data_IF_874847532172
#
_entry.id   IF_874847532172
#
_cell.length_a   1.000
_cell.length_b   1.000
_cell.length_c   1.000
_cell.angle_alpha   90.00
_cell.angle_beta   90.00
_cell.angle_gamma   90.00
#
_symmetry.space_group_name_H-M   'P 1'
#
loop_
_entity.id
_entity.type
_entity.pdbx_description
1 polymer ?
#
# COMPACT_ATOMS: atom_id res chain seq x y z
N UNK A 1 9.84 6.02 -42.48
CA UNK A 1 8.28 6.47 -42.39
C UNK A 1 8.51 7.23 -40.96
N UNK A 2 8.66 6.31 -39.77
CA UNK A 2 8.01 6.49 -38.70
C UNK A 2 9.75 6.88 -38.08
N UNK A 3 11.10 7.19 -38.30
CA UNK A 3 12.32 7.78 -38.18
C UNK A 3 12.48 9.46 -37.31
N UNK A 4 11.82 10.56 -38.16
CA UNK A 4 11.95 11.47 -37.95
C UNK A 4 10.90 11.92 -36.51
N UNK A 5 9.70 10.84 -36.68
CA UNK A 5 8.68 11.61 -35.37
C UNK A 5 9.11 10.63 -33.98
N UNK A 6 10.13 9.83 -34.17
CA UNK A 6 10.41 9.12 -32.72
C UNK A 6 10.62 9.80 -31.62
N UNK A 7 11.73 10.94 -31.77
CA UNK A 7 11.98 11.93 -30.53
C UNK A 7 10.58 12.66 -29.98
N UNK A 8 10.34 12.97 -31.10
CA UNK A 8 8.77 13.83 -30.86
C UNK A 8 7.85 12.76 -30.18
N UNK A 9 7.63 11.87 -30.38
CA UNK A 9 6.64 10.88 -30.03
C UNK A 9 6.78 10.56 -28.16
N UNK A 10 8.27 10.26 -28.36
CA UNK A 10 8.43 9.92 -26.88
C UNK A 10 8.61 10.80 -25.56
N UNK A 11 9.43 11.83 -26.02
CA UNK A 11 8.95 12.96 -25.23
C UNK A 11 7.70 13.41 -24.76
N UNK A 12 7.03 13.59 -26.32
CA UNK A 12 5.89 14.29 -25.74
C UNK A 12 4.96 13.55 -25.29
N UNK A 13 5.06 11.99 -25.21
CA UNK A 13 4.29 11.03 -24.48
C UNK A 13 4.77 11.10 -22.89
N UNK A 14 5.57 11.37 -22.57
CA UNK A 14 6.63 11.87 -21.32
C UNK A 14 5.83 12.94 -20.55
N UNK A 15 5.99 14.29 -21.30
CA UNK A 15 5.02 15.41 -20.75
C UNK A 15 3.70 15.52 -20.61
N UNK A 16 3.52 14.74 -21.75
CA UNK A 16 2.01 15.12 -21.91
C UNK A 16 0.92 13.86 -20.73
N UNK A 17 2.03 12.79 -20.35
CA UNK A 17 1.45 12.15 -18.97
C UNK A 17 1.74 12.62 -17.68
N UNK A 18 2.32 13.50 -17.53
CA UNK A 18 1.84 14.32 -16.41
C UNK A 18 0.65 15.21 -16.08
N UNK A 19 -0.10 15.51 -17.45
CA UNK A 19 -1.45 16.44 -17.19
C UNK A 19 -2.36 15.78 -18.01
N UNK A 20 -2.34 14.51 -18.09
CA UNK A 20 -3.70 13.97 -18.87
C UNK A 20 -4.40 13.31 -17.53
N UNK A 21 -5.76 12.92 -17.70
CA UNK A 21 -6.46 12.27 -17.10
C UNK A 21 -6.25 10.77 -16.93
N UNK A 22 -5.91 10.23 -17.94
CA UNK A 22 -5.27 8.89 -18.18
C UNK A 22 -3.72 8.72 -18.31
N UNK A 23 -3.16 8.98 -17.60
CA UNK A 23 -1.90 8.94 -18.14
C UNK A 23 -1.22 7.71 -18.54
N UNK A 24 -1.65 6.66 -18.20
CA UNK A 24 -1.67 4.83 -18.75
C UNK A 24 -1.24 4.81 -20.08
N UNK A 25 -2.55 5.65 -20.47
CA UNK A 25 -2.55 5.27 -22.07
C UNK A 25 -1.00 5.82 -22.80
N UNK A 26 -0.43 7.06 -22.55
CA UNK A 26 1.17 7.10 -23.30
C UNK A 26 2.20 6.41 -22.91
N UNK A 27 1.99 5.36 -21.82
CA UNK A 27 2.87 4.70 -21.25
C UNK A 27 2.93 3.21 -22.27
N UNK A 28 1.54 2.90 -22.49
CA UNK A 28 0.95 1.46 -23.46
C UNK A 28 1.27 1.97 -24.41
N UNK A 29 1.72 3.03 -24.85
CA UNK A 29 1.92 3.57 -26.84
C UNK A 29 3.38 3.23 -26.61
N UNK A 30 4.12 3.57 -25.74
CA UNK A 30 5.36 3.77 -25.76
C UNK A 30 5.91 2.27 -25.43
N UNK A 31 5.17 1.43 -24.57
CA UNK A 31 5.05 0.28 -24.86
C UNK A 31 5.50 -0.47 -26.07
N UNK A 32 4.37 -0.83 -26.95
CA UNK A 32 3.67 -0.89 -27.87
C UNK A 32 4.98 -0.64 -29.16
N UNK A 33 5.51 0.76 -28.88
CA UNK A 33 6.76 1.07 -29.47
C UNK A 33 7.83 0.93 -29.81
N UNK A 34 8.46 0.09 -28.19
CA UNK A 34 9.25 -0.28 -27.94
C UNK A 34 9.60 -1.66 -28.51
N UNK A 35 8.43 -2.60 -28.22
CA UNK A 35 8.18 -4.17 -28.66
C UNK A 35 8.33 -3.84 -29.88
N UNK A 36 7.85 -3.32 -30.43
CA UNK A 36 7.84 -3.06 -32.38
C UNK A 36 8.96 -3.05 -32.90
N UNK A 37 10.20 -2.20 -31.99
CA UNK A 37 11.18 -2.30 -32.62
C UNK A 37 12.19 -3.63 -32.11
N UNK A 38 11.71 -3.61 -30.49
CA UNK A 38 13.25 -4.61 -30.11
C UNK A 38 12.90 -5.72 -31.03
N UNK A 39 11.96 -6.10 -31.67
CA UNK A 39 11.53 -7.64 -32.32
C UNK A 39 11.98 -7.61 -33.80
N UNK A 40 12.43 -6.31 -34.40
CA UNK A 40 12.85 -5.96 -35.91
C UNK A 40 13.90 -6.08 -36.30
N UNK A 41 14.52 -5.57 -37.70
CA UNK A 41 15.46 -5.79 -37.93
C UNK A 41 15.92 -3.74 -38.28
N UNK A 42 15.56 -3.28 -37.38
CA UNK A 42 15.61 -1.65 -37.70
C UNK A 42 16.58 -1.05 -37.28
N UNK A 43 17.76 -1.16 -37.82
CA UNK A 43 19.30 -0.33 -37.36
C UNK A 43 18.93 1.14 -37.26
N UNK A 44 18.36 1.48 -38.19
CA UNK A 44 18.18 3.07 -38.08
C UNK A 44 17.85 3.61 -37.55
N UNK A 45 16.53 2.77 -36.62
CA UNK A 45 15.84 3.23 -35.31
C UNK A 45 16.18 3.42 -34.24
N UNK A 46 17.02 2.07 -34.12
CA UNK A 46 18.44 2.08 -32.95
C UNK A 46 19.05 3.27 -32.66
N UNK A 47 19.39 3.65 -33.75
CA UNK A 47 20.35 5.04 -33.65
C UNK A 47 20.18 5.93 -33.15
N UNK A 48 18.68 6.38 -33.47
CA UNK A 48 17.67 7.09 -32.84
C UNK A 48 17.29 7.45 -31.99
N UNK A 49 17.24 6.43 -30.95
CA UNK A 49 16.87 6.17 -29.29
C UNK A 49 18.22 5.69 -28.54
N UNK A 50 19.26 5.62 -28.90
CA UNK A 50 20.55 6.16 -28.25
C UNK A 50 20.64 7.74 -27.64
N UNK A 51 20.43 8.83 -28.73
CA UNK A 51 21.02 10.10 -27.76
C UNK A 51 19.75 10.52 -26.81
N UNK A 52 18.21 9.41 -26.61
CA UNK A 52 16.97 9.87 -26.00
C UNK A 52 16.96 8.97 -24.82
N UNK A 53 18.09 7.65 -24.60
CA UNK A 53 18.81 6.66 -23.55
C UNK A 53 18.52 7.65 -22.48
N UNK A 54 19.51 8.34 -21.95
CA UNK A 54 20.01 8.71 -20.65
C UNK A 54 18.78 9.64 -20.15
N UNK A 55 18.05 10.32 -21.24
CA UNK A 55 16.83 11.21 -20.40
C UNK A 55 15.61 10.33 -20.17
N UNK A 56 15.73 9.00 -20.85
CA UNK A 56 14.47 8.40 -21.28
C UNK A 56 14.50 7.35 -19.73
N UNK A 57 15.51 6.50 -19.47
CA UNK A 57 15.81 6.22 -18.12
C UNK A 57 15.50 6.47 -17.17
N UNK A 58 16.82 7.56 -17.38
CA UNK A 58 16.51 8.70 -15.88
C UNK A 58 14.87 9.21 -15.25
N UNK A 59 13.83 9.55 -16.46
CA UNK A 59 12.64 9.60 -16.54
C UNK A 59 11.82 8.28 -15.80
N UNK A 60 11.99 7.41 -16.47
CA UNK A 60 11.38 5.80 -16.05
C UNK A 60 11.88 5.73 -14.65
N UNK A 61 12.96 5.85 -14.50
CA UNK A 61 13.41 5.66 -12.91
C UNK A 61 12.99 5.91 -11.71
N UNK A 62 12.81 7.62 -12.24
CA UNK A 62 11.97 8.99 -11.21
C UNK A 62 10.74 8.53 -11.07
N UNK A 63 10.02 7.83 -12.57
CA UNK A 63 8.62 7.68 -12.27
C UNK A 63 8.61 6.13 -11.37
N UNK A 64 9.46 5.33 -11.64
CA UNK A 64 9.16 3.50 -11.19
C UNK A 64 9.08 4.09 -9.58
N UNK A 65 10.04 4.97 -9.01
CA UNK A 65 10.44 5.08 -7.36
C UNK A 65 9.63 6.28 -7.12
N UNK A 66 8.35 6.58 -7.85
CA UNK A 66 7.24 7.62 -7.52
C UNK A 66 6.22 6.61 -6.36
N UNK A 67 5.33 7.19 -6.12
CA UNK A 67 4.22 6.81 -5.32
C UNK A 67 3.02 6.35 -6.99
N UNK A 68 3.00 5.59 -7.46
CA UNK A 68 1.84 5.17 -8.09
C UNK A 68 1.44 3.49 -8.09
N UNK A 69 0.25 3.14 -8.69
CA UNK A 69 -0.80 2.08 -8.63
C UNK A 69 0.60 0.91 -9.17
N UNK A 70 -0.21 -0.36 -8.41
CA UNK A 70 1.34 -1.23 -8.44
C UNK A 70 1.36 -1.59 -10.36
N UNK A 71 0.01 -1.54 -11.14
CA UNK A 71 0.12 -1.70 -12.35
C UNK A 71 1.11 -0.92 -13.43
N UNK A 72 1.14 0.52 -12.51
CA UNK A 72 1.66 1.58 -13.12
C UNK A 72 3.11 1.45 -12.91
N UNK A 73 3.83 1.01 -11.59
CA UNK A 73 4.69 0.73 -11.42
C UNK A 73 5.52 -0.41 -12.38
N UNK A 74 4.30 -1.48 -12.54
CA UNK A 74 5.15 -2.58 -13.19
C UNK A 74 5.24 -2.46 -15.06
N UNK A 75 4.26 -1.47 -15.38
CA UNK A 75 4.91 -0.56 -16.80
C UNK A 75 5.84 -0.12 -16.80
N UNK A 76 6.20 1.03 -15.69
CA UNK A 76 7.55 1.57 -16.04
C UNK A 76 8.83 0.66 -15.93
N UNK A 77 8.98 -0.10 -14.74
CA UNK A 77 9.60 -1.22 -14.76
C UNK A 77 9.79 -1.82 -16.19
N UNK A 78 9.06 -2.64 -16.71
CA UNK A 78 8.65 -3.08 -17.64
C UNK A 78 9.35 -2.17 -19.44
N UNK A 79 8.67 -0.78 -19.14
CA UNK A 79 9.54 -0.05 -20.00
C UNK A 79 11.01 0.27 -20.01
N UNK A 80 11.66 0.29 -18.84
CA UNK A 80 13.40 0.19 -18.22
C UNK A 80 14.20 -0.77 -18.66
N UNK A 81 13.34 -2.25 -18.84
CA UNK A 81 14.06 -3.54 -19.22
C UNK A 81 13.92 -4.16 -20.77
N UNK A 82 13.02 -2.89 -21.77
CA UNK A 82 12.59 -3.36 -23.01
C UNK A 82 12.99 -2.23 -24.06
N UNK A 83 13.48 -0.82 -23.73
CA UNK A 83 14.14 -0.34 -24.09
C UNK A 83 15.00 -0.78 -25.56
N UNK A 84 14.48 -0.69 -26.72
CA UNK A 84 14.65 -0.88 -27.98
C UNK A 84 16.12 -0.30 -28.23
N UNK A 85 17.39 -1.40 -27.74
CA UNK A 85 19.08 -0.81 -27.64
C UNK A 85 19.88 -2.16 -27.70
N UNK A 86 21.02 -2.70 -28.11
CA UNK A 86 21.72 -3.61 -28.35
C UNK A 86 22.83 -3.67 -27.12
N UNK A 87 22.53 -4.95 -26.21
CA UNK A 87 23.17 -4.59 -25.13
C UNK A 87 24.48 -3.50 -24.69
N UNK A 88 25.50 -4.26 -25.85
CA UNK A 88 26.91 -2.93 -26.01
C UNK A 88 26.90 -1.66 -25.75
N UNK A 89 25.49 -1.36 -26.12
CA UNK A 89 25.19 0.13 -25.98
C UNK A 89 24.78 0.63 -24.59
N UNK A 90 23.94 -0.50 -24.15
CA UNK A 90 23.00 -0.45 -22.44
C UNK A 90 24.56 -0.58 -21.62
N UNK A 91 25.51 -0.97 -21.62
CA UNK A 91 26.59 -0.85 -21.04
C UNK A 91 26.67 0.67 -20.03
N UNK A 92 27.46 1.48 -20.75
CA UNK A 92 27.40 2.74 -19.60
C UNK A 92 25.64 2.90 -18.83
N UNK A 93 24.59 2.48 -19.06
CA UNK A 93 23.56 2.87 -18.11
C UNK A 93 23.05 1.29 -17.44
N UNK A 94 23.81 0.41 -17.47
CA UNK A 94 23.54 -1.09 -16.82
C UNK A 94 23.15 -0.39 -15.53
N UNK A 95 24.04 0.50 -14.60
CA UNK A 95 23.56 0.90 -13.40
C UNK A 95 22.18 1.59 -12.86
N UNK A 96 21.75 2.29 -14.46
CA UNK A 96 20.52 2.52 -13.98
C UNK A 96 19.70 1.56 -14.31
N UNK A 97 19.91 0.04 -14.85
CA UNK A 97 18.65 -0.87 -14.98
C UNK A 97 19.01 -1.80 -13.94
N UNK A 98 19.71 -1.85 -13.01
CA UNK A 98 19.83 -2.32 -11.55
C UNK A 98 18.73 -2.18 -10.84
N UNK A 99 18.36 -1.65 -10.36
CA UNK A 99 16.66 -1.44 -9.77
C UNK A 99 15.61 -1.69 -10.04
N UNK A 100 15.53 -1.55 -11.57
CA UNK A 100 14.50 -2.11 -11.95
C UNK A 100 14.29 -3.35 -12.58
N UNK A 101 15.39 -4.04 -12.61
CA UNK A 101 16.03 -5.37 -12.43
C UNK A 101 15.64 -6.21 -11.10
N UNK A 102 15.79 -5.49 -10.37
CA UNK A 102 15.27 -6.17 -8.63
C UNK A 102 13.83 -6.04 -8.89
N UNK A 103 13.01 -4.82 -9.03
CA UNK A 103 12.20 -4.45 -9.11
C UNK A 103 11.39 -5.58 -10.20
N UNK A 104 11.55 -5.74 -11.05
CA UNK A 104 10.67 -6.91 -11.89
C UNK A 104 10.81 -8.51 -11.48
N UNK A 105 12.10 -8.66 -10.93
CA UNK A 105 11.80 -9.86 -10.41
C UNK A 105 11.20 -10.23 -8.81
N UNK A 106 10.82 -9.01 -8.33
CA UNK A 106 9.70 -9.10 -7.12
C UNK A 106 8.53 -8.37 -7.39
N UNK A 107 8.39 -8.43 -8.81
CA UNK A 107 6.96 -8.06 -9.16
C UNK A 107 6.24 -8.89 -9.82
N UNK A 108 5.44 -8.52 -10.74
CA UNK A 108 4.10 -9.91 -11.24
C UNK A 108 5.04 -10.73 -12.02
N UNK A 109 4.43 -11.89 -12.69
CA UNK A 109 4.94 -13.37 -12.95
C UNK A 109 5.51 -12.88 -14.39
N UNK A 110 4.35 -11.92 -15.10
CA UNK A 110 5.10 -11.49 -16.15
C UNK A 110 6.45 -10.76 -17.07
N UNK A 111 6.17 -9.81 -15.57
CA UNK A 111 7.95 -8.67 -15.07
C UNK A 111 8.91 -10.08 -14.47
N UNK A 112 8.98 -10.96 -13.93
CA UNK A 112 9.62 -11.94 -13.17
C UNK A 112 10.10 -12.78 -14.38
N UNK A 113 9.21 -13.12 -15.33
CA UNK A 113 10.06 -13.49 -16.49
C UNK A 113 11.36 -12.38 -17.44
N UNK A 114 10.60 -11.85 -17.59
CA UNK A 114 11.20 -10.58 -18.20
C UNK A 114 12.71 -10.66 -17.63
N UNK A 115 12.49 -9.88 -16.46
CA UNK A 115 13.67 -9.55 -15.25
C UNK A 115 14.65 -11.05 -15.63
N UNK A 116 14.46 -12.22 -15.75
CA UNK A 116 15.22 -13.43 -15.56
C UNK A 116 16.04 -13.31 -17.06
N UNK A 117 14.56 -13.14 -17.96
CA UNK A 117 15.64 -12.89 -19.69
C UNK A 117 16.42 -11.64 -19.97
N UNK A 118 16.39 -10.69 -19.28
CA UNK A 118 17.47 -9.38 -19.37
C UNK A 118 18.26 -10.18 -17.91
N UNK A 119 18.47 -10.59 -17.18
CA UNK A 119 19.40 -10.80 -16.19
C UNK A 119 20.11 -12.41 -16.80
N UNK A 120 19.63 -12.86 -17.39
CA UNK A 120 20.51 -14.34 -18.17
C UNK A 120 20.90 -13.05 -18.95
N UNK A 121 20.55 -12.84 -19.97
CA UNK A 121 21.40 -11.76 -20.83
C UNK A 121 22.65 -11.85 -20.59
N UNK A 122 22.40 -10.68 -19.40
CA UNK A 122 24.26 -10.05 -18.72
C UNK A 122 24.62 -10.83 -18.98
N UNK A 123 24.26 -12.43 -17.65
CA UNK A 123 25.26 -13.12 -17.29
C UNK A 123 25.88 -14.09 -18.32
N UNK A 124 25.48 -14.15 -19.33
CA UNK A 124 25.70 -15.05 -21.04
C UNK A 124 26.59 -14.06 -21.70
N UNK A 125 26.64 -12.57 -21.74
CA UNK A 125 27.45 -11.74 -22.68
C UNK A 125 28.50 -10.71 -22.19
N UNK A 126 28.35 -10.63 -20.52
CA UNK A 126 29.13 -10.29 -19.82
C UNK A 126 30.19 -10.32 -19.09
N UNK A 127 31.31 -10.16 -18.88
CA UNK A 127 32.34 -10.39 -18.41
C UNK A 127 31.91 -10.83 -16.63
N UNK A 128 32.03 -11.35 -15.78
CA UNK A 128 31.80 -11.78 -14.66
C UNK A 128 32.18 -10.57 -13.84
N UNK A 129 33.32 -10.18 -13.42
CA UNK A 129 33.85 -9.00 -12.76
C UNK A 129 33.16 -7.45 -13.04
N UNK A 130 32.69 -7.24 -14.04
CA UNK A 130 32.33 -5.94 -14.77
C UNK A 130 31.17 -6.15 -14.26
N UNK A 131 30.14 -7.17 -14.61
CA UNK A 131 28.65 -7.73 -14.13
C UNK A 131 28.19 -7.56 -12.25
N UNK A 132 29.47 -7.77 -11.65
CA UNK A 132 29.42 -8.19 -10.49
C UNK A 132 29.72 -6.77 -9.23
N UNK A 133 30.59 -6.08 -10.10
CA UNK A 133 30.58 -4.29 -9.85
C UNK A 133 29.25 -3.89 -9.91
N UNK A 134 28.11 -4.13 -10.64
CA UNK A 134 27.35 -3.59 -10.84
C UNK A 134 25.92 -4.45 -10.15
N UNK A 135 26.44 -5.24 -9.96
CA UNK A 135 25.31 -6.15 -8.78
C UNK A 135 25.61 -5.84 -7.68
N UNK A 136 26.70 -5.68 -7.10
CA UNK A 136 26.99 -5.43 -5.52
C UNK A 136 26.00 -4.30 -5.24
N UNK A 137 26.02 -3.09 -5.40
CA UNK A 137 24.81 -2.22 -4.33
C UNK A 137 23.41 -2.73 -4.23
N UNK A 138 23.03 -3.89 -5.19
CA UNK A 138 21.40 -4.38 -5.31
C UNK A 138 21.75 -6.19 -4.83
N UNK A 139 22.56 -6.62 -4.47
CA UNK A 139 23.05 -8.25 -4.49
C UNK A 139 22.02 -8.73 -3.20
N UNK A 140 21.80 -8.17 -2.33
CA UNK A 140 20.73 -8.65 -1.29
C UNK A 140 19.38 -9.06 -1.97
N UNK A 141 18.59 -7.84 -2.19
CA UNK A 141 17.32 -7.84 -2.63
C UNK A 141 17.41 -8.80 -3.52
N UNK A 142 18.07 -8.57 -5.33
CA UNK A 142 18.35 -9.61 -6.02
C UNK A 142 18.29 -10.77 -5.90
N UNK A 143 19.25 -11.62 -4.67
CA UNK A 143 19.31 -12.69 -4.26
C UNK A 143 18.57 -13.46 -4.12
N UNK A 144 17.97 -12.27 -3.28
CA UNK A 144 16.15 -12.86 -2.53
C UNK A 144 15.41 -13.07 -3.66
N UNK A 145 14.99 -12.41 -4.16
CA UNK A 145 14.12 -12.17 -5.27
C UNK A 145 14.54 -13.63 -6.03
N UNK A 146 15.93 -14.07 -6.46
CA UNK A 146 16.31 -14.91 -7.28
C UNK A 146 15.95 -16.19 -6.37
N UNK A 147 15.84 -16.16 -4.89
CA UNK A 147 15.53 -17.64 -4.32
C UNK A 147 13.87 -17.74 -3.57
N UNK A 148 13.17 -16.48 -3.78
CA UNK A 148 11.92 -16.62 -3.86
C UNK A 148 11.23 -17.24 -5.20
N UNK A 149 11.75 -16.88 -6.12
CA UNK A 149 11.61 -17.34 -7.59
C UNK A 149 11.53 -19.29 -7.72
N UNK A 150 12.58 -19.97 -7.36
CA UNK A 150 12.56 -20.99 -6.63
C UNK A 150 11.90 -21.56 -5.97
N UNK A 151 11.21 -21.01 -5.07
CA UNK A 151 10.18 -21.94 -4.69
C UNK A 151 9.00 -22.38 -4.63
N UNK A 152 8.72 -22.21 -6.44
CA UNK A 152 7.67 -22.77 -7.21
C UNK A 152 7.99 -23.52 -8.26
N UNK A 153 8.27 -25.22 -7.68
CA UNK A 153 9.40 -25.59 -8.62
C UNK A 153 8.70 -26.16 -9.91
N UNK A 154 7.21 -25.87 -10.43
CA UNK A 154 6.38 -26.48 -11.32
C UNK A 154 6.46 -24.98 -12.11
N UNK A 155 6.97 -24.12 -12.19
CA UNK A 155 7.04 -22.89 -12.82
C UNK A 155 8.11 -23.17 -13.70
N UNK A 156 8.01 -22.70 -15.08
CA UNK A 156 9.13 -22.24 -16.09
C UNK A 156 10.03 -21.15 -15.01
N UNK A 157 9.67 -20.61 -15.26
CA UNK A 157 10.84 -19.44 -14.60
C UNK A 157 11.23 -19.84 -13.11
N UNK A 158 11.26 -20.95 -12.31
CA UNK A 158 11.84 -21.30 -11.77
C UNK A 158 13.33 -21.87 -12.27
N UNK A 159 13.23 -23.01 -13.64
CA UNK A 159 13.97 -23.12 -14.07
C UNK A 159 15.42 -22.40 -14.14
N UNK A 160 14.69 -21.17 -15.21
CA UNK A 160 15.57 -20.24 -15.50
C UNK A 160 16.23 -19.86 -14.26
N UNK A 161 15.74 -19.13 -13.11
CA UNK A 161 16.03 -18.53 -12.18
C UNK A 161 17.30 -19.23 -11.64
N UNK A 162 16.86 -21.02 -11.65
CA UNK A 162 17.67 -22.27 -10.84
C UNK A 162 19.07 -21.82 -12.11
N UNK A 163 19.27 -22.24 -13.02
CA UNK A 163 19.90 -22.04 -14.58
C UNK A 163 20.71 -20.61 -14.73
N UNK A 164 20.33 -19.32 -14.10
CA UNK A 164 20.95 -18.32 -14.03
C UNK A 164 22.19 -18.21 -12.34
N UNK A 165 21.60 -18.84 -11.18
CA UNK A 165 22.29 -19.11 -10.40
C UNK A 165 22.97 -19.89 -10.52
N UNK A 166 23.04 -21.14 -11.38
CA UNK A 166 24.31 -21.91 -11.76
C UNK A 166 24.99 -21.32 -12.57
N UNK A 167 25.17 -20.39 -13.38
CA UNK A 167 25.92 -19.31 -13.97
C UNK A 167 26.94 -18.42 -13.55
N UNK A 168 26.29 -17.67 -12.33
CA UNK A 168 26.95 -17.21 -11.29
C UNK A 168 28.08 -18.20 -10.80
N UNK A 169 27.93 -19.56 -10.84
CA UNK A 169 28.90 -20.33 -10.30
C UNK A 169 29.22 -20.19 -8.74
N UNK A 170 30.70 -19.96 -7.92
CA UNK A 170 31.16 -19.73 -6.73
C UNK A 170 30.75 -18.42 -6.45
N UNK A 171 30.12 -17.42 -7.37
CA UNK A 171 30.07 -15.84 -7.07
C UNK A 171 28.24 -15.61 -6.36
N UNK A 172 27.54 -16.55 -6.48
CA UNK A 172 26.29 -16.52 -5.74
C UNK A 172 26.71 -17.07 -4.02
N UNK A 173 27.34 -17.60 -3.81
CA UNK A 173 27.89 -17.71 -2.35
C UNK A 173 28.70 -16.57 -2.01
N UNK A 174 29.45 -16.35 -2.64
CA UNK A 174 30.32 -14.96 -1.97
C UNK A 174 29.27 -13.60 -2.09
N UNK A 175 27.90 -13.79 -2.77
CA UNK A 175 27.27 -12.76 -2.47
C UNK A 175 26.07 -12.69 -1.12
N UNK A 176 26.54 -13.88 -0.70
CA UNK A 176 25.74 -14.01 0.86
C UNK A 176 26.52 -13.52 1.88
N UNK A 177 27.26 -12.80 2.07
CA UNK A 177 27.82 -11.54 2.92
C UNK A 177 27.08 -11.23 3.98
N UNK A 178 25.53 -10.18 3.51
CA UNK A 178 25.03 -9.35 4.07
C UNK A 178 24.35 -10.56 4.78
N UNK A 179 24.02 -9.64 6.06
CA UNK A 179 22.89 -10.45 6.76
C UNK A 179 21.73 -10.26 6.70
N UNK A 180 20.99 -10.69 7.12
CA UNK A 180 19.20 -11.01 6.87
C UNK A 180 18.73 -10.32 7.56
N UNK A 181 17.93 -9.11 7.11
CA UNK A 181 17.32 -7.95 7.16
C UNK A 181 16.08 -8.44 8.34
N UNK A 182 16.28 -8.44 9.48
CA UNK A 182 15.41 -8.45 10.54
C UNK A 182 14.27 -7.49 10.80
N UNK A 183 13.19 -7.43 10.69
CA UNK A 183 11.79 -6.42 11.21
C UNK A 183 12.00 -6.63 12.58
N UNK A 184 12.30 -5.15 12.98
CA UNK A 184 12.24 -4.86 14.12
C UNK A 184 10.50 -4.59 14.64
N UNK A 185 10.23 -5.52 15.45
CA UNK A 185 9.10 -5.36 16.51
C UNK A 185 9.12 -4.39 17.90
N UNK A 186 8.55 -3.03 17.66
CA UNK A 186 8.08 -2.24 18.07
C UNK A 186 7.09 -2.02 18.99
N UNK A 187 6.66 -3.21 18.98
CA UNK A 187 5.55 -3.60 20.14
C UNK A 187 5.48 -3.14 21.10
N UNK A 188 4.98 -2.34 21.60
CA UNK A 188 5.16 -1.66 23.70
C UNK A 188 3.93 -2.93 24.25
N UNK A 189 2.88 -3.34 23.49
CA UNK A 189 1.96 -4.04 24.05
C UNK A 189 0.96 -5.45 23.21
N UNK A 190 0.23 -6.45 23.42
CA UNK A 190 -0.15 -7.22 22.70
C UNK A 190 -1.54 -6.84 21.71
N UNK A 191 -1.64 -5.42 22.16
CA UNK A 191 -3.09 -4.56 21.72
C UNK A 191 -4.45 -5.62 21.89
N UNK A 192 -5.45 -5.48 21.10
CA UNK A 192 -6.67 -5.97 21.82
C UNK A 192 -6.73 -7.01 21.96
N UNK A 193 -7.41 -7.92 22.53
CA UNK A 193 -7.80 -8.98 22.93
C UNK A 193 -9.09 -9.57 23.31
N UNK A 194 -9.67 -10.98 23.16
CA UNK A 194 -10.43 -11.60 23.21
C UNK A 194 -10.26 -12.55 24.37
N UNK A 195 -11.24 -12.08 25.65
CA UNK A 195 -10.76 -12.96 26.67
C UNK A 195 -11.57 -14.32 26.75
N UNK A 196 -11.23 -15.42 26.77
CA UNK A 196 -11.64 -16.51 26.67
C UNK A 196 -11.50 -17.22 27.69
N UNK A 197 -13.17 -17.75 28.34
CA UNK A 197 -13.14 -18.41 29.47
C UNK A 197 -13.52 -20.00 29.28
N UNK A 198 -12.76 -20.97 29.45
CA UNK A 198 -12.87 -22.12 29.64
C UNK A 198 -13.97 -23.09 30.60
N UNK A 199 -14.47 -24.10 31.07
CA UNK A 199 -15.57 -24.48 32.04
C UNK A 199 -14.68 -24.93 32.68
N UNK A 200 -13.60 -25.33 32.62
CA UNK A 200 -12.67 -26.05 33.31
C UNK A 200 -11.21 -25.69 33.69
N UNK A 201 -11.29 -24.18 33.50
CA UNK A 201 -9.80 -23.30 33.64
C UNK A 201 -10.18 -21.80 34.25
N UNK A 202 -9.64 -22.11 35.74
CA UNK A 202 -10.07 -20.64 36.34
C UNK A 202 -9.63 -19.30 35.54
N UNK A 203 -8.40 -19.49 35.06
CA UNK A 203 -8.04 -18.06 34.26
C UNK A 203 -8.83 -17.84 32.91
N UNK A 204 -8.82 -16.85 32.08
CA UNK A 204 -9.07 -16.78 31.17
C UNK A 204 -7.91 -16.65 30.06
N UNK A 205 -8.16 -16.76 28.82
CA UNK A 205 -7.18 -17.00 27.73
C UNK A 205 -7.18 -16.04 26.61
N UNK A 206 -6.88 -14.64 27.13
CA UNK A 206 -6.38 -13.64 25.95
C UNK A 206 -5.93 -13.92 24.49
N UNK A 207 -6.69 -14.23 23.97
CA UNK A 207 -7.02 -13.83 22.38
C UNK A 207 -6.04 -12.50 21.64
N UNK A 208 -5.02 -12.50 20.99
CA UNK A 208 -4.91 -11.36 20.35
C UNK A 208 -5.71 -10.89 18.97
N UNK A 209 -6.56 -10.00 18.50
CA UNK A 209 -7.44 -9.79 17.87
C UNK A 209 -6.51 -9.16 16.26
N UNK A 210 -5.14 -8.81 16.89
CA UNK A 210 -4.81 -7.66 15.66
C UNK A 210 -4.75 -7.97 13.94
N UNK A 211 -4.59 -9.51 14.14
CA UNK A 211 -3.89 -10.41 13.26
C UNK A 211 -5.12 -11.04 12.49
N UNK A 212 -6.45 -10.93 13.10
CA UNK A 212 -7.73 -11.07 12.55
C UNK A 212 -8.56 -10.05 11.61
N UNK A 213 -8.33 -8.79 12.28
CA UNK A 213 -8.46 -7.47 11.64
C UNK A 213 -7.88 -7.19 10.91
N UNK A 214 -6.29 -7.60 10.56
CA UNK A 214 -5.41 -7.13 9.81
C UNK A 214 -5.47 -8.41 8.61
N UNK A 215 -6.32 -9.58 8.69
CA UNK A 215 -6.67 -10.31 7.56
C UNK A 215 -8.18 -10.07 7.41
N UNK A 216 -8.76 -9.68 7.30
CA UNK A 216 -10.17 -9.06 7.18
C UNK A 216 -10.19 -7.84 6.31
N UNK A 217 -9.39 -6.94 7.05
CA UNK A 217 -9.17 -5.32 6.15
C UNK A 217 -8.43 -6.21 4.86
N UNK A 218 -7.47 -6.77 4.76
CA UNK A 218 -7.19 -7.84 3.49
C UNK A 218 -7.95 -8.07 2.87
N UNK A 219 -8.77 -8.93 2.81
CA UNK A 219 -9.58 -9.51 2.16
C UNK A 219 -10.44 -9.05 1.39
N UNK A 220 -10.81 -7.52 2.10
CA UNK A 220 -11.93 -6.94 1.47
C UNK A 220 -10.98 -5.75 0.56
N UNK A 221 -10.16 -5.63 0.86
CA UNK A 221 -8.98 -5.09 -0.64
C UNK A 221 -9.20 -5.64 -1.64
N UNK A 222 -8.91 -6.86 -1.59
CA UNK A 222 -8.38 -7.81 -2.62
C UNK A 222 -9.76 -8.24 -3.45
N UNK A 223 -9.50 -8.05 -4.83
CA UNK A 223 -10.37 -7.78 -5.20
C UNK A 223 -10.77 -9.41 -6.06
N UNK A 224 -9.50 -10.14 -5.81
CA UNK A 224 -10.25 -11.73 -6.07
C UNK A 224 -10.78 -12.64 -4.85
N UNK A 225 -11.20 -11.95 -3.93
CA UNK A 225 -11.91 -12.67 -2.83
C UNK A 225 -13.41 -12.79 -3.11
N UNK A 226 -13.47 -14.03 -2.80
CA UNK A 226 -15.00 -14.36 -2.90
C UNK A 226 -16.38 -13.45 -2.35
N UNK A 227 -17.11 -13.22 -2.68
CA UNK A 227 -18.52 -12.43 -2.16
C UNK A 227 -18.77 -12.84 -0.54
N UNK A 228 -18.65 -14.55 -0.57
CA UNK A 228 -19.07 -15.24 0.75
C UNK A 228 -18.02 -14.40 2.02
N UNK A 229 -16.54 -14.52 1.18
CA UNK A 229 -16.00 -14.23 2.49
C UNK A 229 -15.64 -12.73 3.02
N UNK A 230 -16.07 -11.97 2.04
CA UNK A 230 -16.06 -10.70 2.11
C UNK A 230 -17.13 -9.93 3.12
N UNK A 231 -18.36 -10.70 3.14
CA UNK A 231 -19.01 -11.00 4.15
C UNK A 231 -18.95 -10.96 5.57
N UNK A 232 -18.01 -12.62 6.11
CA UNK A 232 -17.46 -12.16 7.13
C UNK A 232 -16.42 -11.71 7.48
N UNK A 233 -15.75 -11.31 6.38
CA UNK A 233 -14.44 -10.36 6.90
C UNK A 233 -15.02 -8.94 7.12
N UNK A 234 -16.63 -8.63 6.72
CA UNK A 234 -17.23 -7.85 7.21
C UNK A 234 -18.01 -7.95 8.19
N UNK A 235 -18.38 -8.92 8.97
CA UNK A 235 -18.97 -9.12 10.08
C UNK A 235 -18.24 -9.35 11.41
N UNK A 236 -16.63 -9.49 11.00
CA UNK A 236 -15.42 -9.29 11.91
C UNK A 236 -15.33 -8.10 12.33
N UNK A 237 -14.82 -7.07 11.55
CA UNK A 237 -14.75 -5.45 11.47
C UNK A 237 -15.89 -5.26 11.99
N UNK A 238 -17.64 -4.93 11.51
CA UNK A 238 -18.21 -5.03 12.65
C UNK A 238 -18.47 -5.00 14.60
N UNK A 239 -18.25 -6.65 14.55
CA UNK A 239 -18.35 -7.23 15.80
C UNK A 239 -16.99 -6.64 16.94
N UNK A 240 -15.97 -6.45 16.26
CA UNK A 240 -14.88 -6.03 16.87
C UNK A 240 -15.42 -4.18 16.90
N UNK A 241 -15.57 -3.75 15.95
CA UNK A 241 -16.48 -2.19 16.49
C UNK A 241 -17.20 -1.84 17.48
N UNK A 242 -17.94 -2.74 17.22
CA UNK A 242 -19.36 -2.72 18.04
C UNK A 242 -18.90 -3.01 19.92
N UNK A 243 -17.91 -4.28 19.94
CA UNK A 243 -17.95 -4.39 21.01
C UNK A 243 -16.94 -3.22 22.03
N UNK A 244 -16.20 -2.45 21.03
CA UNK A 244 -15.65 -1.51 21.73
C UNK A 244 -16.03 -0.46 22.19
N UNK A 245 -17.65 -0.27 21.75
CA UNK A 245 -18.83 0.01 22.21
C UNK A 245 -19.42 0.48 23.22
N UNK A 246 -19.68 1.15 24.59
CA UNK A 246 -19.89 0.56 25.62
C UNK A 246 -21.21 1.81 25.66
N UNK A 247 -22.04 1.27 25.64
CA UNK A 247 -23.72 1.66 25.67
C UNK A 247 -24.51 1.30 26.81
N UNK A 248 -23.82 1.73 28.00
CA UNK A 248 -24.58 1.11 29.62
C UNK A 248 -24.87 3.03 29.99
N UNK A 249 -25.26 3.83 29.22
CA UNK A 249 -25.82 5.14 29.51
C UNK A 249 -26.94 4.76 29.35
N UNK A 250 -27.73 5.76 30.04
CA UNK A 250 -29.15 5.39 30.19
C UNK A 250 -29.83 7.16 29.28
N UNK A 251 -30.38 6.59 28.48
CA UNK A 251 -30.66 7.96 27.13
C UNK A 251 -31.35 8.86 27.84
N UNK A 252 -31.89 9.05 28.62
CA UNK A 252 -31.78 10.48 29.65
C UNK A 252 -30.80 11.08 30.06
N UNK A 253 -29.96 10.57 30.66
CA UNK A 253 -28.41 10.70 30.67
C UNK A 253 -27.95 11.79 29.74
N UNK A 254 -27.95 11.03 28.42
CA UNK A 254 -27.42 11.49 27.36
C UNK A 254 -27.97 12.60 27.07
N UNK A 255 -29.42 12.66 26.77
CA UNK A 255 -30.24 14.03 26.27
C UNK A 255 -29.97 15.07 27.46
N UNK A 256 -30.10 15.06 28.58
CA UNK A 256 -29.70 16.07 29.84
C UNK A 256 -27.91 16.16 29.72
N UNK A 257 -27.47 16.28 29.12
CA UNK A 257 -26.14 16.07 29.14
C UNK A 257 -26.43 17.30 27.29
N UNK A 258 -26.05 17.09 26.26
CA UNK A 258 -26.69 17.76 25.33
C UNK A 258 -27.41 18.89 25.27
N UNK A 259 -28.04 18.32 26.39
CA UNK A 259 -29.18 19.92 26.39
C UNK A 259 -28.36 20.88 27.17
N UNK A 260 -27.73 20.79 27.83
CA UNK A 260 -26.48 21.73 28.91
C UNK A 260 -26.17 22.85 27.94
N UNK A 261 -26.28 24.07 28.86
CA UNK A 261 -26.27 25.36 28.35
C UNK A 261 -25.59 25.60 27.35
N UNK A 262 -23.62 25.15 28.06
CA UNK A 262 -23.01 24.97 27.45
C UNK A 262 -22.47 24.48 26.15
N UNK A 263 -23.15 24.08 25.43
CA UNK A 263 -23.33 23.29 23.71
C UNK A 263 -24.07 24.61 23.45
N UNK A 264 -24.88 25.08 23.56
CA UNK A 264 -25.73 26.23 22.97
C UNK A 264 -25.06 27.75 22.96
N UNK A 265 -24.74 28.47 23.93
CA UNK A 265 -24.56 29.13 24.21
C UNK A 265 -23.07 29.51 25.04
N UNK A 266 -22.10 30.42 25.06
CA UNK A 266 -20.84 30.83 24.85
C UNK A 266 -19.67 30.73 23.51
N UNK A 267 -19.07 31.07 24.07
CA UNK A 267 -17.56 30.82 23.20
C UNK A 267 -16.91 29.31 23.33
N UNK A 268 -16.71 29.17 21.88
CA UNK A 268 -15.94 27.76 21.81
C UNK A 268 -15.10 27.86 22.60
N UNK A 269 -14.57 27.14 23.47
CA UNK A 269 -13.08 27.33 24.25
C UNK A 269 -11.83 26.44 24.01
N UNK A 270 -11.03 27.81 23.39
CA UNK A 270 -9.65 27.18 22.75
C UNK A 270 -8.87 26.37 23.75
N UNK A 271 -8.76 24.70 23.13
CA UNK A 271 -8.28 23.86 23.90
C UNK A 271 -7.02 23.81 23.94
N UNK A 272 -5.90 24.68 24.70
CA UNK A 272 -5.19 24.71 24.40
C UNK A 272 -4.29 23.55 25.36
N UNK A 273 -4.12 22.52 24.87
CA UNK A 273 -3.56 21.21 25.66
C UNK A 273 -3.37 20.20 24.31
N UNK A 274 -2.60 19.05 24.93
CA UNK A 274 -2.43 17.79 24.33
C UNK A 274 -4.28 17.43 24.14
N UNK A 275 -5.08 16.87 23.12
CA UNK A 275 -6.24 16.10 23.14
C UNK A 275 -6.38 14.98 23.46
N UNK A 276 -6.37 14.28 24.48
CA UNK A 276 -6.55 12.74 24.98
C UNK A 276 -6.39 11.67 23.61
N UNK A 277 -5.53 11.11 24.15
CA UNK A 277 -4.88 9.85 22.51
C UNK A 277 -4.95 8.63 23.46
N UNK A 278 -5.01 7.52 23.19
CA UNK A 278 -5.03 6.39 23.44
C UNK A 278 -3.62 5.85 24.06
N UNK A 279 -2.81 5.67 25.21
CA UNK A 279 -1.27 5.07 25.41
C UNK A 279 -1.15 4.28 24.75
N UNK A 280 -2.41 3.17 24.32
CA UNK A 280 -1.87 1.87 23.72
C UNK A 280 -1.93 1.83 22.34
N UNK A 281 -0.69 2.35 21.59
CA UNK A 281 -0.74 2.64 20.43
C UNK A 281 -0.94 1.41 19.34
N UNK A 282 -0.76 0.30 19.77
CA UNK A 282 -1.14 -0.96 19.16
C UNK A 282 -2.62 -1.30 19.42
N UNK A 283 -3.54 -0.84 20.02
CA UNK A 283 -4.89 -1.07 20.29
C UNK A 283 -5.55 0.17 19.49
N UNK A 284 -4.72 0.76 19.32
CA UNK A 284 -5.33 2.69 18.30
C UNK A 284 -4.97 2.28 17.15
N UNK A 285 -3.79 1.49 16.80
CA UNK A 285 -3.40 1.38 15.27
C UNK A 285 -4.41 0.40 14.82
N UNK A 286 -4.82 -1.35 15.25
CA UNK A 286 -6.00 -1.81 14.90
C UNK A 286 -6.93 -1.45 15.14
N UNK A 287 -7.48 -0.46 15.94
CA UNK A 287 -8.81 -0.01 15.92
C UNK A 287 -9.09 1.34 14.94
N UNK A 288 -7.82 1.81 14.00
CA UNK A 288 -8.23 2.14 12.95
C UNK A 288 -7.76 1.65 11.55
N UNK A 289 -7.30 0.36 11.93
CA UNK A 289 -7.22 -0.26 10.86
C UNK A 289 -8.62 -0.73 10.84
N UNK A 290 -9.65 -1.29 11.52
CA UNK A 290 -11.03 -1.67 11.33
C UNK A 290 -12.07 -0.78 10.99
N UNK A 291 -11.84 0.60 11.56
CA UNK A 291 -12.69 2.13 10.77
C UNK A 291 -12.32 1.61 9.54
N UNK A 292 -10.75 1.94 9.01
CA UNK A 292 -10.59 1.66 7.64
C UNK A 292 -11.23 0.92 6.97
N UNK A 293 -11.16 -0.05 7.39
CA UNK A 293 -11.77 -1.52 6.44
C UNK A 293 -13.69 -1.29 6.80
N UNK A 294 -14.03 -0.48 7.82
CA UNK A 294 -15.57 -0.09 7.35
C UNK A 294 -15.95 0.29 6.42
N UNK A 295 -14.43 1.92 5.65
CA UNK A 295 -14.99 2.63 4.91
C UNK A 295 -14.49 2.04 3.47
N UNK A 296 -13.96 0.64 3.49
CA UNK A 296 -13.63 0.23 2.55
C UNK A 296 -14.71 -0.98 2.41
N UNK A 297 -15.57 -1.86 3.02
CA UNK A 297 -16.25 -2.49 3.06
C UNK A 297 -17.66 -1.62 2.25
N UNK A 298 -17.47 -0.17 3.02
CA UNK A 298 -19.03 0.62 2.82
C UNK A 298 -18.52 0.80 0.69
N UNK A 299 -17.73 0.68 -0.11
CA UNK A 299 -17.55 1.06 -1.01
C UNK A 299 -17.81 -0.52 -2.35
N UNK A 300 -17.65 -1.15 -1.20
CA UNK A 300 -18.10 -2.87 -1.74
C UNK A 300 -19.72 -2.25 -2.27
N UNK A 301 -19.68 -2.35 -3.48
CA UNK A 301 -21.61 -2.76 -3.51
C UNK A 301 -22.51 -3.78 -3.01
N UNK A 302 -22.22 -5.28 -3.12
CA UNK A 302 -22.90 -6.04 -2.15
C UNK A 302 -22.96 -5.61 -0.79
N UNK A 303 -21.81 -5.60 -0.19
CA UNK A 303 -22.28 -4.80 1.54
C UNK A 303 -22.57 -3.34 1.82
N UNK A 304 -22.40 -2.39 0.66
CA UNK A 304 -23.00 -1.08 1.26
C UNK A 304 -24.10 -1.00 1.77
N UNK A 305 -25.51 -1.25 1.41
CA UNK A 305 -26.42 -1.54 1.92
C UNK A 305 -26.38 -1.93 3.91
N UNK A 306 -26.06 -2.68 4.24
CA UNK A 306 -25.60 -2.94 5.11
C UNK A 306 -24.41 -2.31 6.18
N UNK A 307 -23.29 -2.20 5.73
CA UNK A 307 -22.52 -1.16 5.70
C UNK A 307 -22.94 0.36 5.92
N UNK A 308 -23.44 1.23 5.60
CA UNK A 308 -23.56 2.61 5.21
C UNK A 308 -24.36 2.56 6.86
N UNK A 309 -25.55 1.61 7.36
CA UNK A 309 -26.13 1.77 8.43
C UNK A 309 -25.48 2.01 9.41
N UNK A 310 -24.38 0.76 9.90
CA UNK A 310 -23.97 1.01 10.50
C UNK A 310 -22.79 2.20 10.31
N UNK A 311 -22.35 3.01 9.49
CA UNK A 311 -20.84 3.39 9.51
C UNK A 311 -21.87 4.87 9.56
N UNK A 312 -23.16 5.26 9.23
CA UNK A 312 -23.81 6.33 9.41
C UNK A 312 -24.04 6.32 11.31
N UNK A 313 -24.37 5.96 12.12
CA UNK A 313 -24.57 5.11 13.01
C UNK A 313 -22.91 5.82 13.96
N UNK A 314 -21.98 4.44 13.93
CA UNK A 314 -21.12 4.45 13.90
C UNK A 314 -20.43 6.02 14.45
N UNK A 315 -20.25 6.60 12.97
CA UNK A 315 -19.33 8.08 12.66
C UNK A 315 -19.83 8.96 13.38
N UNK A 316 -21.63 9.04 13.83
CA UNK A 316 -22.08 10.13 14.53
C UNK A 316 -21.73 9.72 16.38
N UNK A 317 -21.67 8.65 16.82
CA UNK A 317 -20.53 8.19 18.14
C UNK A 317 -20.08 8.89 18.20
N UNK A 318 -19.04 8.35 17.67
CA UNK A 318 -17.42 9.06 17.61
C UNK A 318 -17.55 10.27 17.35
N UNK A 319 -18.74 11.43 16.67
CA UNK A 319 -18.50 12.77 16.62
C UNK A 319 -19.08 13.19 18.03
N UNK A 320 -20.26 12.93 18.43
CA UNK A 320 -20.58 13.00 19.50
C UNK A 320 -19.96 12.98 20.79
N UNK A 321 -19.13 11.80 20.87
CA UNK A 321 -18.09 11.77 21.84
C UNK A 321 -16.70 12.57 21.73
N UNK A 322 -16.54 12.61 20.68
CA UNK A 322 -15.27 14.02 20.41
C UNK A 322 -15.99 15.83 20.75
N UNK A 323 -17.33 15.48 20.59
CA UNK A 323 -18.08 17.33 20.92
C UNK A 323 -18.48 16.90 22.44
N UNK A 324 -18.33 16.15 23.33
CA UNK A 324 -18.82 16.24 24.41
C UNK A 324 -17.08 15.94 25.28
N UNK A 325 -15.87 15.70 24.68
CA UNK A 325 -14.77 15.89 25.52
C UNK A 325 -14.39 17.60 25.10
N UNK A 326 -14.63 17.93 23.81
CA UNK A 326 -14.11 19.06 23.44
C UNK A 326 -14.99 20.50 24.01
N UNK A 327 -15.99 20.20 24.30
CA UNK A 327 -17.33 21.12 23.99
C UNK A 327 -17.90 20.96 25.74
N UNK A 328 -18.85 21.78 26.10
CA UNK A 328 -20.13 21.41 27.31
C UNK A 328 -19.13 21.50 28.28
N UNK A 329 -19.87 20.80 29.50
CA UNK A 329 -19.49 20.78 31.18
C UNK A 329 -18.06 19.92 31.33
N UNK A 330 -17.60 19.45 30.54
CA UNK A 330 -16.49 18.48 31.07
C UNK A 330 -15.09 19.28 30.63
N UNK A 331 -15.41 20.50 29.81
CA UNK A 331 -13.94 21.06 29.82
C UNK A 331 -13.41 21.91 30.92
N UNK A 332 -14.79 22.29 31.66
CA UNK A 332 -13.92 22.59 32.90
C UNK A 332 -13.51 22.25 33.82
N UNK A 333 -13.57 20.51 34.13
CA UNK A 333 -13.82 19.63 34.86
C UNK A 333 -12.23 18.92 34.30
N UNK A 334 -11.79 19.24 32.91
CA UNK A 334 -10.51 18.09 33.10
C UNK A 334 -9.44 17.74 33.77
N UNK A 335 -9.40 18.58 35.03
CA UNK A 335 -8.25 18.34 36.09
C UNK A 335 -8.93 16.78 36.62
N UNK A 336 -10.26 17.03 36.75
CA UNK A 336 -10.39 15.90 37.84
C UNK A 336 -11.08 14.18 36.62
N UNK A 337 -11.64 14.67 35.76
CA UNK A 337 -11.91 13.58 34.23
C UNK A 337 -10.73 12.70 33.99
N UNK A 338 -10.07 11.67 34.35
CA UNK A 338 -9.38 10.47 33.14
C UNK A 338 -10.06 9.79 32.13
N UNK A 339 -9.95 10.48 30.99
CA UNK A 339 -10.20 9.91 30.20
C UNK A 339 -9.56 8.16 29.78
N UNK A 340 -10.61 7.06 29.33
CA UNK A 340 -9.86 5.60 29.41
C UNK A 340 -10.95 5.53 28.21
N UNK A 341 -9.87 4.37 27.62
CA UNK A 341 -10.27 3.82 26.19
C UNK A 341 -9.96 4.27 25.51
N UNK A 342 -10.60 4.28 24.24
CA UNK A 342 -10.59 4.93 22.58
C UNK A 342 -10.42 6.07 22.75
N UNK A 343 -9.17 7.12 22.05
CA UNK A 343 -9.57 8.34 21.57
C UNK A 343 -11.05 8.27 20.31
N UNK A 344 -12.17 9.67 19.96
CA UNK A 344 -12.63 9.56 19.14
C UNK A 344 -12.10 10.06 17.96
N UNK A 345 -10.71 10.69 17.95
CA UNK A 345 -10.14 11.40 17.05
C UNK A 345 -9.33 9.94 16.42
N UNK A 346 -9.15 8.91 16.16
CA UNK A 346 -8.81 7.77 15.37
C UNK A 346 -9.69 7.42 14.46
N UNK A 347 -11.00 8.26 14.37
CA UNK A 347 -11.89 8.26 13.58
C UNK A 347 -11.01 9.13 12.06
N UNK A 348 -10.91 10.44 12.58
CA UNK A 348 -10.43 11.27 12.12
C UNK A 348 -8.94 10.83 10.85
N UNK A 349 -8.43 10.15 11.62
CA UNK A 349 -7.47 9.31 11.47
C UNK A 349 -7.46 7.88 10.12
N UNK A 350 -8.82 7.24 10.43
CA UNK A 350 -9.10 6.44 9.57
C UNK A 350 -9.93 7.02 8.24
N UNK A 351 -10.34 8.78 8.64
CA UNK A 351 -10.98 9.11 7.48
C UNK A 351 -10.23 9.86 6.37
N UNK A 352 -9.00 10.08 7.05
CA UNK A 352 -7.57 10.64 6.28
C UNK A 352 -6.70 9.26 5.55
N UNK A 353 -6.60 8.10 6.36
CA UNK A 353 -5.92 7.24 5.51
C UNK A 353 -7.32 6.61 4.37
N UNK A 354 -8.51 6.35 4.32
CA UNK A 354 -9.12 6.61 3.33
C UNK A 354 -9.01 7.36 2.13
N UNK A 355 -9.31 8.48 2.51
CA UNK A 355 -9.07 9.64 1.51
C UNK A 355 -7.77 10.02 0.76
N UNK A 356 -6.82 9.34 1.37
CA UNK A 356 -5.20 9.29 0.80
C UNK A 356 -5.32 8.10 0.01
N UNK A 357 -6.57 7.43 -0.58
CA UNK A 357 -6.35 6.37 -1.17
C UNK A 357 -6.34 5.90 -2.40
N UNK A 358 -5.34 5.57 -3.65
CA UNK A 358 -5.32 5.55 -4.72
C UNK A 358 -6.58 5.47 -5.42
N UNK A 359 -7.23 4.69 -5.42
CA UNK A 359 -8.86 4.54 -5.26
C UNK A 359 -9.54 5.86 -5.13
N UNK A 360 -10.05 6.21 -5.75
CA UNK A 360 -11.17 7.56 -6.11
C UNK A 360 -12.18 6.79 -5.21
N UNK A 361 -12.60 5.82 -5.60
CA UNK A 361 -14.06 4.80 -5.38
C UNK A 361 -13.86 4.75 -3.94
N UNK A 362 -13.08 4.81 -3.09
CA UNK A 362 -12.60 4.68 -1.86
C UNK A 362 -13.02 5.58 -1.14
N UNK A 363 -12.70 6.60 -1.36
CA UNK A 363 -12.42 8.00 -0.82
C UNK A 363 -13.72 8.13 -0.88
N UNK A 364 -14.95 7.93 -1.59
CA UNK A 364 -16.38 8.12 -1.70
C UNK A 364 -16.86 7.91 -0.55
N UNK A 365 -17.08 6.93 0.74
CA UNK A 365 -17.24 6.73 1.76
C UNK A 365 -16.74 7.77 3.14
N UNK A 366 -15.80 7.86 3.10
CA UNK A 366 -14.70 8.93 3.53
C UNK A 366 -15.04 10.18 3.32
N UNK A 367 -15.38 10.75 2.19
CA UNK A 367 -16.16 11.83 1.74
C UNK A 367 -17.45 12.24 2.51
N UNK A 368 -18.26 10.98 2.60
CA UNK A 368 -19.51 11.10 2.73
C UNK A 368 -19.30 10.96 4.62
N UNK A 369 -18.58 10.35 5.45
CA UNK A 369 -17.84 10.01 6.85
C UNK A 369 -17.90 11.68 7.31
N UNK A 370 -17.07 12.75 6.42
CA UNK A 370 -16.76 14.17 6.63
C UNK A 370 -18.32 14.66 6.51
N UNK A 371 -18.82 14.18 5.80
CA UNK A 371 -20.74 14.78 6.00
C UNK A 371 -21.44 15.05 7.05
N UNK A 372 -21.43 13.89 7.36
CA UNK A 372 -22.42 12.88 8.48
C UNK A 372 -21.34 13.92 9.63
N UNK A 373 -19.81 13.91 10.43
CA UNK A 373 -19.44 14.71 10.86
C UNK A 373 -19.87 16.13 11.29
N UNK A 374 -19.94 16.79 10.10
CA UNK A 374 -20.95 18.15 9.79
C UNK A 374 -21.69 18.26 9.97
N UNK A 375 -22.50 17.08 9.67
CA UNK A 375 -24.21 17.47 9.88
C UNK A 375 -25.06 17.29 11.18
N UNK A 376 -23.72 16.26 12.00
CA UNK A 376 -23.88 15.96 13.86
C UNK A 376 -23.67 17.20 14.81
#
# INVERSE_FOLDING_TARGET
MLKPYLHQIVNRSMELALSAKEPYNYFLLLRALFRSIGGGSHDLLYQEFLPLLPNLLQGLNSLQSGLHKQHMKDLFVELCLTVPVRLSSLLPYLPMLMDPLVSALNGSQTLVSQGLRTLELCVDNLQPDFLYDHIQPVRAELMQALWRTLRNPVDTVAQVAFRVLGKFGGGNRKMMVEPQRLEYSSRESIGPCISVYFQEHKNNISLPVGKVIETAFNALKTSSTDAFYRKQCWEIIKGFLSANIVLDDEKHNVYQLFSHPSFIVGEIPSLQGPYYICPDSESRKVHEMALTGMFVAAAIKELRPTVLQFMITLVRHYTLVAITQQSGPFVSSRRQMKPQGMDPLVLVDATAAIMGHEEKELCKPGGFALLIIIET
#
